data_IF_669042622522
#
_entry.id   IF_669042622522
#
_cell.length_a   1.000
_cell.length_b   1.000
_cell.length_c   1.000
_cell.angle_alpha   90.00
_cell.angle_beta   90.00
_cell.angle_gamma   90.00
#
_symmetry.space_group_name_H-M   'P 1'
#
loop_
_entity.id
_entity.type
_entity.pdbx_description
1 polymer ?
#
# COMPACT_ATOMS: atom_id res chain seq x y z
N UNK A 1 -8.63 16.02 -25.86
CA UNK A 1 -8.61 15.67 -24.23
C UNK A 1 -8.86 14.26 -23.90
N UNK A 2 -7.47 14.11 -23.25
CA UNK A 2 -7.05 12.58 -23.11
C UNK A 2 -8.58 12.34 -21.78
N UNK A 3 -9.37 10.58 -22.30
CA UNK A 3 -9.84 10.70 -21.06
C UNK A 3 -9.40 10.35 -19.84
N UNK A 4 -10.24 10.70 -18.97
CA UNK A 4 -9.66 11.32 -17.60
C UNK A 4 -10.25 9.96 -17.13
N UNK A 5 -9.09 9.09 -16.48
CA UNK A 5 -9.77 7.25 -15.81
C UNK A 5 -10.21 7.25 -15.00
N UNK A 6 -11.10 6.47 -15.11
CA UNK A 6 -12.68 6.48 -14.05
C UNK A 6 -11.67 5.47 -12.69
N UNK A 7 -10.37 4.84 -12.78
CA UNK A 7 -10.14 4.30 -11.63
C UNK A 7 -8.51 4.03 -11.31
N UNK A 8 -7.84 4.26 -10.23
CA UNK A 8 -6.82 3.86 -9.83
C UNK A 8 -6.37 2.27 -10.40
N UNK A 9 -5.71 2.13 -11.42
CA UNK A 9 -4.97 0.83 -11.72
C UNK A 9 -4.22 0.50 -10.57
N UNK A 10 -3.50 -0.71 -10.68
CA UNK A 10 -2.21 -1.25 -9.85
C UNK A 10 -1.08 -1.11 -10.66
N UNK A 11 -0.54 -0.02 -9.98
CA UNK A 11 1.09 0.48 -9.96
C UNK A 11 2.30 -0.64 -9.85
N UNK A 12 2.92 -0.72 -10.38
CA UNK A 12 4.06 -1.81 -10.58
C UNK A 12 5.76 -0.93 -10.32
N UNK A 13 6.27 -1.22 -9.20
CA UNK A 13 7.91 -0.80 -9.22
C UNK A 13 8.60 -1.49 -10.20
N UNK A 14 8.81 -1.68 -11.05
CA UNK A 14 9.62 -2.40 -11.88
C UNK A 14 11.09 -3.45 -11.63
N UNK A 15 11.86 -2.30 -11.31
CA UNK A 15 13.01 -2.84 -10.35
C UNK A 15 12.72 -3.91 -8.76
N UNK A 16 12.25 -3.50 -8.06
CA UNK A 16 11.59 -4.68 -6.96
C UNK A 16 10.39 -5.57 -7.23
N UNK A 17 9.46 -5.30 -8.04
CA UNK A 17 8.65 -6.71 -8.48
C UNK A 17 8.89 -7.63 -9.73
N UNK A 18 9.66 -7.34 -10.33
CA UNK A 18 10.15 -8.14 -11.64
C UNK A 18 11.35 -8.39 -11.65
N UNK A 19 12.69 -8.06 -10.67
CA UNK A 19 13.60 -8.15 -10.44
C UNK A 19 14.09 -8.51 -9.52
N UNK A 20 14.06 -7.45 -8.38
CA UNK A 20 14.68 -8.15 -6.83
C UNK A 20 13.89 -9.08 -6.13
N UNK A 21 12.90 -9.25 -6.58
CA UNK A 21 11.48 -9.62 -5.64
C UNK A 21 11.73 -11.61 -6.32
N UNK A 22 12.05 -11.67 -8.16
CA UNK A 22 12.33 -13.06 -8.36
C UNK A 22 13.51 -13.32 -8.24
N UNK A 23 14.83 -12.16 -8.30
CA UNK A 23 15.87 -13.31 -8.17
C UNK A 23 16.09 -13.06 -6.41
N UNK A 24 15.78 -12.56 -5.50
CA UNK A 24 15.52 -13.43 -3.73
C UNK A 24 14.97 -14.40 -4.07
N UNK A 25 13.88 -14.29 -4.36
CA UNK A 25 13.28 -15.99 -4.32
C UNK A 25 13.58 -17.10 -5.19
N UNK A 26 14.62 -16.77 -6.45
CA UNK A 26 15.44 -17.90 -6.51
C UNK A 26 16.86 -18.19 -6.00
N UNK A 27 17.50 -17.11 -4.81
CA UNK A 27 18.34 -17.63 -4.40
C UNK A 27 18.17 -18.08 -2.86
N UNK A 28 16.82 -17.79 -2.73
CA UNK A 28 15.90 -18.55 -1.43
C UNK A 28 15.87 -20.14 -1.94
N UNK A 29 15.16 -20.28 -2.78
CA UNK A 29 15.32 -21.92 -3.51
C UNK A 29 16.14 -22.22 -3.40
N UNK A 30 17.61 -22.03 -3.89
CA UNK A 30 18.93 -22.16 -4.51
C UNK A 30 19.15 -22.86 -3.41
N UNK A 31 18.83 -21.68 -2.28
CA UNK A 31 20.04 -21.85 -0.86
C UNK A 31 19.32 -23.45 0.25
N UNK A 32 17.67 -23.37 0.13
CA UNK A 32 17.21 -24.02 0.47
C UNK A 32 17.85 -25.71 0.04
N UNK A 33 17.46 -25.90 -1.28
CA UNK A 33 17.88 -26.76 -2.23
C UNK A 33 19.22 -27.18 -1.66
N UNK A 34 20.37 -26.47 -2.01
CA UNK A 34 21.72 -26.79 -1.53
C UNK A 34 21.75 -27.56 0.05
N UNK A 35 21.06 -26.74 0.50
CA UNK A 35 20.88 -26.92 2.13
C UNK A 35 20.32 -28.18 2.34
N UNK A 36 19.28 -28.19 1.78
CA UNK A 36 18.78 -30.11 2.06
C UNK A 36 19.54 -31.41 1.44
N UNK A 37 20.65 -30.72 0.63
CA UNK A 37 21.93 -31.54 0.33
C UNK A 37 22.98 -32.18 0.81
N UNK A 38 23.03 -31.30 2.17
CA UNK A 38 24.26 -31.41 3.32
C UNK A 38 23.24 -31.48 4.55
N UNK A 39 22.66 -31.52 4.25
CA UNK A 39 21.47 -31.36 5.88
C UNK A 39 21.79 -32.80 6.69
N UNK A 40 22.31 -32.52 7.71
CA UNK A 40 22.31 -33.33 8.90
C UNK A 40 24.04 -34.19 8.71
N UNK A 41 24.89 -33.86 8.10
CA UNK A 41 26.12 -33.41 7.78
C UNK A 41 26.78 -32.60 9.14
N UNK A 42 27.57 -32.66 10.18
CA UNK A 42 28.48 -31.78 10.59
C UNK A 42 29.48 -30.86 10.39
N UNK A 43 29.40 -31.73 8.70
CA UNK A 43 30.31 -30.38 8.22
C UNK A 43 30.45 -28.98 8.03
N UNK A 44 31.98 -28.70 7.88
CA UNK A 44 31.93 -27.05 7.68
C UNK A 44 31.37 -26.61 6.58
N UNK A 45 31.46 -27.29 5.34
CA UNK A 45 30.53 -27.15 4.04
C UNK A 45 28.51 -26.67 4.82
N UNK A 46 28.15 -27.59 5.36
CA UNK A 46 27.08 -27.61 6.20
C UNK A 46 26.84 -26.43 6.56
N UNK A 47 27.18 -26.06 7.62
CA UNK A 47 26.94 -25.13 8.57
C UNK A 47 27.35 -24.01 7.70
N UNK A 48 28.18 -23.56 6.30
CA UNK A 48 28.34 -22.33 5.13
C UNK A 48 27.39 -22.35 4.64
N UNK A 49 26.26 -23.37 4.42
CA UNK A 49 25.02 -22.97 3.58
C UNK A 49 23.95 -23.00 4.63
N UNK A 50 23.97 -23.20 5.56
CA UNK A 50 23.01 -23.12 6.76
C UNK A 50 23.12 -21.64 7.22
N UNK A 51 24.51 -20.80 7.02
CA UNK A 51 24.66 -19.26 7.58
C UNK A 51 23.69 -18.86 6.22
N UNK A 52 24.28 -18.91 4.95
CA UNK A 52 23.82 -18.69 3.80
C UNK A 52 22.44 -18.56 3.75
N UNK A 53 21.73 -19.84 3.88
CA UNK A 53 20.19 -19.80 4.13
C UNK A 53 19.48 -18.62 4.95
N UNK A 54 20.15 -19.30 5.82
CA UNK A 54 19.82 -18.29 7.33
C UNK A 54 19.77 -16.73 6.93
N UNK A 55 20.90 -16.11 6.42
CA UNK A 55 21.18 -14.73 5.71
C UNK A 55 19.98 -14.74 4.88
N UNK A 56 19.77 -15.20 3.73
CA UNK A 56 18.82 -15.19 2.50
C UNK A 56 17.60 -15.00 3.04
N UNK A 57 17.07 -15.79 4.16
CA UNK A 57 15.69 -15.66 4.53
C UNK A 57 15.73 -14.37 5.20
N UNK A 58 16.33 -14.22 6.24
CA UNK A 58 16.08 -12.85 7.04
C UNK A 58 16.37 -11.51 6.18
N UNK A 59 17.58 -11.54 5.16
CA UNK A 59 17.48 -10.68 4.15
C UNK A 59 16.15 -11.01 3.47
N UNK A 60 15.57 -11.27 2.67
CA UNK A 60 14.22 -11.16 2.20
C UNK A 60 13.20 -10.88 3.42
N UNK A 61 13.06 -11.29 4.61
CA UNK A 61 12.05 -10.77 5.30
C UNK A 61 12.34 -9.59 5.60
N UNK A 62 13.36 -9.00 5.63
CA UNK A 62 13.49 -7.76 6.02
C UNK A 62 13.25 -7.11 4.78
N UNK A 63 13.62 -7.41 3.70
CA UNK A 63 13.05 -6.36 2.61
C UNK A 63 11.49 -6.18 2.40
N UNK A 64 10.93 -7.34 2.83
CA UNK A 64 9.58 -7.48 2.36
C UNK A 64 8.58 -6.54 3.61
N UNK A 65 8.93 -7.25 4.53
CA UNK A 65 8.81 -6.37 6.04
C UNK A 65 8.95 -4.90 6.13
N UNK A 66 10.54 -4.29 6.13
CA UNK A 66 10.39 -2.42 6.00
C UNK A 66 9.74 -2.24 4.53
N UNK A 67 9.56 -2.16 3.90
CA UNK A 67 8.59 -1.58 2.59
C UNK A 67 7.11 -1.68 2.99
N UNK A 68 6.75 -3.32 3.57
CA UNK A 68 4.94 -3.12 3.12
C UNK A 68 4.86 -2.71 4.84
N UNK A 69 5.29 -2.48 5.72
CA UNK A 69 5.32 -2.28 6.95
C UNK A 69 4.99 -0.54 7.25
N UNK A 70 6.16 -0.01 7.06
CA UNK A 70 6.14 1.72 7.37
C UNK A 70 5.91 2.33 5.68
N UNK A 71 6.34 1.78 4.92
CA UNK A 71 5.28 2.74 3.75
C UNK A 71 3.81 3.12 3.46
N UNK A 72 3.42 1.49 3.56
CA UNK A 72 2.24 1.78 3.75
C UNK A 72 1.45 2.50 5.00
N UNK A 73 2.09 2.46 5.83
CA UNK A 73 1.42 2.87 6.98
C UNK A 73 1.92 5.10 7.48
N UNK A 74 2.63 5.07 6.61
CA UNK A 74 3.42 6.48 6.05
C UNK A 74 2.05 6.70 4.90
N UNK A 75 2.63 5.80 4.13
CA UNK A 75 0.98 6.96 3.23
C UNK A 75 -0.37 6.60 3.30
N UNK A 76 -1.11 5.68 4.36
CA UNK A 76 -1.95 6.15 5.12
C UNK A 76 -2.24 7.42 5.92
N UNK A 77 -1.22 7.33 6.69
CA UNK A 77 -0.85 8.90 7.45
C UNK A 77 -1.05 9.88 6.62
N UNK A 78 -0.13 10.20 5.47
CA UNK A 78 -0.27 11.08 4.45
C UNK A 78 -1.34 11.14 4.11
N UNK A 79 -1.94 10.40 3.38
CA UNK A 79 -3.70 10.34 2.25
C UNK A 79 -4.52 10.90 3.85
N UNK A 80 -4.74 10.38 5.04
CA UNK A 80 -5.47 11.19 5.78
C UNK A 80 -5.12 12.72 6.19
N UNK A 81 -3.99 12.60 6.01
CA UNK A 81 -3.45 14.34 6.21
C UNK A 81 -3.90 15.19 5.04
N UNK A 82 -4.03 14.47 3.46
CA UNK A 82 -3.95 15.44 2.46
C UNK A 82 -5.28 15.61 2.43
N UNK A 83 -6.86 14.29 2.63
CA UNK A 83 -7.97 14.56 2.94
C UNK A 83 -8.46 15.31 4.03
N UNK A 84 -8.31 15.28 4.97
CA UNK A 84 -7.93 16.34 6.23
C UNK A 84 -7.64 17.80 5.66
N UNK A 85 -6.45 18.11 5.24
CA UNK A 85 -6.08 19.63 4.47
C UNK A 85 -7.25 20.02 3.33
N UNK A 86 -7.56 19.39 2.42
CA UNK A 86 -8.91 19.76 1.74
C UNK A 86 -9.92 19.62 2.27
N UNK A 87 -10.62 19.08 2.99
CA UNK A 87 -11.55 19.09 3.72
C UNK A 87 -11.54 20.94 4.24
N UNK A 88 -10.21 20.81 4.72
CA UNK A 88 -10.43 22.08 5.65
C UNK A 88 -9.88 22.93 4.94
N UNK A 89 -9.81 23.34 3.63
CA UNK A 89 -9.22 24.44 2.41
C UNK A 89 -10.87 24.66 1.98
N UNK A 90 -11.71 23.55 1.15
CA UNK A 90 -12.77 23.63 1.13
C UNK A 90 -13.91 24.56 1.83
N UNK A 91 -14.07 23.56 2.88
CA UNK A 91 -15.47 24.35 3.97
C UNK A 91 -14.80 25.09 5.07
N UNK A 92 -13.46 25.35 5.01
CA UNK A 92 -13.02 26.10 6.76
C UNK A 92 -13.21 25.44 7.76
N UNK A 93 -13.35 24.19 7.61
CA UNK A 93 -14.02 23.12 8.66
C UNK A 93 -13.35 22.29 8.99
N UNK A 94 -12.72 22.16 10.45
CA UNK A 94 -11.64 20.84 10.72
C UNK A 94 -12.74 19.35 10.28
N UNK A 95 -12.19 18.09 9.79
CA UNK A 95 -12.48 16.96 9.42
C UNK A 95 -12.49 16.00 10.90
N UNK A 96 -11.30 16.74 11.71
CA UNK A 96 -10.97 15.87 12.55
C UNK A 96 -12.35 15.05 13.42
N UNK A 97 -13.30 16.36 13.92
CA UNK A 97 -14.81 15.24 14.20
C UNK A 97 -15.58 14.35 13.68
N UNK A 98 -15.26 14.63 11.89
CA UNK A 98 -16.02 13.75 11.16
C UNK A 98 -15.42 12.50 11.12
N UNK A 99 -13.95 12.49 11.18
CA UNK A 99 -12.61 11.29 10.86
C UNK A 99 -13.31 9.98 11.95
N UNK A 100 -13.84 10.31 12.83
CA UNK A 100 -14.13 9.34 14.36
C UNK A 100 -15.34 8.37 13.37
N UNK A 101 -16.02 9.19 12.72
CA UNK A 101 -17.12 8.31 12.09
C UNK A 101 -16.77 7.63 10.36
N UNK A 102 -15.48 7.88 10.09
CA UNK A 102 -15.22 7.60 8.76
C UNK A 102 -14.41 5.87 9.31
N UNK A 103 -14.07 4.95 8.46
CA UNK A 103 -13.51 4.29 8.11
C UNK A 103 -12.31 4.63 7.59
N UNK A 104 -10.58 3.88 7.79
CA UNK A 104 -9.96 4.98 6.87
C UNK A 104 -10.61 4.29 4.94
N UNK A 105 -10.80 3.25 4.76
CA UNK A 105 -10.71 2.97 3.98
C UNK A 105 -12.00 3.69 3.34
N UNK A 106 -12.93 4.47 3.33
CA UNK A 106 -13.97 5.49 3.31
C UNK A 106 -13.32 6.67 3.35
N UNK A 107 -12.25 7.32 3.72
CA UNK A 107 -11.66 8.54 3.59
C UNK A 107 -10.11 8.60 2.53
N UNK A 108 -9.87 7.37 2.14
CA UNK A 108 -9.16 6.65 1.29
C UNK A 108 -9.61 7.22 -0.17
N UNK A 109 -11.10 6.92 -0.10
CA UNK A 109 -12.15 6.61 -1.39
C UNK A 109 -12.51 8.09 -1.58
N UNK A 110 -12.45 9.30 -0.33
CA UNK A 110 -13.15 10.26 -0.58
C UNK A 110 -11.79 11.14 -1.12
N UNK A 111 -10.71 10.63 -1.25
CA UNK A 111 -9.59 11.55 -1.66
C UNK A 111 -9.29 11.65 -3.25
N UNK A 112 -10.46 10.70 -4.06
CA UNK A 112 -10.83 11.08 -5.04
C UNK A 112 -11.79 12.11 -5.59
N UNK A 113 -12.56 12.04 -4.99
CA UNK A 113 -13.21 13.05 -5.24
C UNK A 113 -12.89 14.37 -5.20
N UNK A 114 -13.48 15.11 -6.10
CA UNK A 114 -13.18 16.71 -6.44
C UNK A 114 -13.51 17.63 -5.42
N UNK A 115 -13.34 18.71 -5.19
CA UNK A 115 -12.95 19.47 -4.14
C UNK A 115 -14.41 20.23 -4.15
N UNK A 116 -15.40 20.34 -4.97
CA UNK A 116 -16.99 20.64 -5.31
C UNK A 116 -17.56 19.88 -4.36
N UNK A 117 -17.71 18.51 -4.03
CA UNK A 117 -18.30 17.71 -4.11
C UNK A 117 -17.59 16.83 -2.74
N UNK A 118 -16.08 17.33 -2.56
CA UNK A 118 -15.94 16.43 -1.55
C UNK A 118 -16.48 16.37 0.02
N UNK A 119 -17.19 17.96 0.80
CA UNK A 119 -17.64 18.10 1.42
C UNK A 119 -19.28 17.12 1.82
N UNK A 120 -20.04 17.51 0.84
CA UNK A 120 -21.35 16.54 0.41
C UNK A 120 -21.21 14.86 0.29
N UNK A 121 -20.24 14.56 -0.23
CA UNK A 121 -19.83 13.23 -0.25
C UNK A 121 -19.10 12.71 1.22
N UNK A 122 -18.55 13.58 1.98
CA UNK A 122 -17.89 13.47 3.58
C UNK A 122 -19.44 12.74 4.31
N UNK A 123 -20.56 14.32 4.19
CA UNK A 123 -21.64 14.08 5.01
C UNK A 123 -22.48 12.91 4.77
N UNK A 124 -22.25 12.37 3.38
CA UNK A 124 -23.23 11.24 2.79
C UNK A 124 -22.67 10.20 3.52
N UNK A 125 -21.11 9.99 3.01
CA UNK A 125 -20.56 8.96 3.74
C UNK A 125 -21.20 8.69 4.70
N UNK A 126 -21.13 9.70 6.10
CA UNK A 126 -21.12 9.20 7.17
C UNK A 126 -23.15 8.99 7.43
N UNK A 127 -23.84 9.55 7.03
CA UNK A 127 -25.25 9.88 7.10
C UNK A 127 -25.86 8.35 6.66
N UNK A 128 -25.02 7.91 5.38
CA UNK A 128 -25.85 6.54 4.61
C UNK A 128 -24.78 5.69 4.70
N UNK A 129 -23.88 6.08 5.55
CA UNK A 129 -22.97 4.54 5.86
C UNK A 129 -22.19 4.04 4.86
N UNK A 130 -21.86 4.29 3.92
CA UNK A 130 -21.18 4.06 2.64
C UNK A 130 -20.08 3.28 2.58
N UNK A 131 -20.01 2.21 2.07
CA UNK A 131 -19.03 1.25 1.63
C UNK A 131 -17.82 2.29 0.59
N UNK A 132 -16.23 1.80 0.94
CA UNK A 132 -15.49 2.64 0.02
C UNK A 132 -15.35 2.69 -1.70
N UNK A 133 -16.63 1.49 -1.98
CA UNK A 133 -16.84 1.33 -3.22
C UNK A 133 -17.76 2.09 -3.66
N UNK A 134 -19.04 2.42 -2.76
CA UNK A 134 -19.97 3.49 -3.31
C UNK A 134 -19.81 4.91 -3.05
N UNK A 135 -18.56 4.92 -2.05
CA UNK A 135 -18.13 6.56 -2.38
C UNK A 135 -17.90 6.82 -3.64
N UNK A 136 -16.76 6.04 -4.13
CA UNK A 136 -16.02 5.98 -5.40
C UNK A 136 -17.09 5.77 -6.63
N UNK A 137 -18.58 5.23 -6.63
CA UNK A 137 -19.34 4.94 -7.63
C UNK A 137 -20.13 6.10 -7.55
N UNK A 138 -20.00 7.22 -6.50
CA UNK A 138 -20.74 8.86 -6.10
C UNK A 138 -19.77 10.11 -6.93
N UNK A 139 -18.33 9.46 -6.83
CA UNK A 139 -17.76 10.98 -7.67
C UNK A 139 -18.05 10.79 -8.73
N UNK A 140 -18.36 12.48 -8.95
CA UNK A 140 -18.44 12.82 -10.37
C UNK A 140 -17.08 13.24 -11.00
N UNK A 141 -16.46 14.18 -10.39
CA UNK A 141 -14.71 14.56 -10.85
C UNK A 141 -13.96 13.70 -9.98
N UNK A 142 -13.23 12.87 -11.04
CA UNK A 142 -12.69 11.96 -10.45
C UNK A 142 -11.13 12.54 -10.49
N UNK A 143 -10.71 12.59 -8.97
CA UNK A 143 -8.87 12.78 -9.18
C UNK A 143 -7.88 11.65 -8.96
N UNK A 144 -7.48 11.20 -10.15
CA UNK A 144 -6.25 10.29 -10.20
C UNK A 144 -5.29 10.37 -9.16
N UNK A 145 -4.78 9.27 -8.60
CA UNK A 145 -3.98 9.22 -7.93
C UNK A 145 -2.53 8.26 -8.51
N UNK A 146 -1.62 9.40 -9.11
CA UNK A 146 -0.46 9.05 -9.90
C UNK A 146 0.83 8.56 -9.07
N UNK A 147 0.78 8.39 -7.83
CA UNK A 147 1.83 8.22 -7.00
C UNK A 147 1.83 7.27 -6.36
N UNK A 148 1.31 6.70 -6.45
CA UNK A 148 0.72 5.63 -5.24
C UNK A 148 1.33 3.94 -5.82
N UNK A 149 2.22 3.04 -5.37
CA UNK A 149 2.69 2.32 -6.10
C UNK A 149 2.32 0.97 -5.00
#
# INVERSE_FOLDING_TARGET
MAAKPTKNTLMFYPWHHFVLLPAALILAIYGVRRYLTVAGDDSEISRLWFTVAALAVVGLGVLLMLRQHYALTLQDRLLRLEVRQRYFEVTGQSLRPLESQLKLGQILALRFAGDAELADLTQAAIRENLSSKDIQARIKDFHFDDMRV
#
